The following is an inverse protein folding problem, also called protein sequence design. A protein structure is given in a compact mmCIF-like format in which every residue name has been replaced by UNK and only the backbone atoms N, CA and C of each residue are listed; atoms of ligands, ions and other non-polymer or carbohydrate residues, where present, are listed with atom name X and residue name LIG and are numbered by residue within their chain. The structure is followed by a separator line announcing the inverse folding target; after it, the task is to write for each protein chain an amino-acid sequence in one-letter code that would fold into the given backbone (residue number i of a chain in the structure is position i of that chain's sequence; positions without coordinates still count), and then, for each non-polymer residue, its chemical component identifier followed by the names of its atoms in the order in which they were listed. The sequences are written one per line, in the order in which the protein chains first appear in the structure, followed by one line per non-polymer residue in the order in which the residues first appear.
data_IF_390142401941
#
_entry.id   IF_390142401941
#
_cell.length_a   1.000
_cell.length_b   1.000
_cell.length_c   1.000
_cell.angle_alpha   90.00
_cell.angle_beta   90.00
_cell.angle_gamma   90.00
#
_symmetry.space_group_name_H-M   'P 1'
#
loop_
_entity.id
_entity.type
_entity.pdbx_description
1 polymer ?
#
# COMPACT_ATOMS: atom_id res chain seq x y z
N UNK A 1 -5.33 -11.19 20.62
CA UNK A 1 -5.99 -9.89 20.44
C UNK A 1 -6.37 -10.06 18.81
N UNK A 2 -7.92 -9.38 18.92
CA UNK A 2 -8.46 -9.74 17.32
C UNK A 2 -8.51 -8.34 16.42
N UNK A 3 -7.58 -7.81 16.44
CA UNK A 3 -6.93 -6.47 16.14
C UNK A 3 -6.23 -6.20 14.53
N UNK A 4 -5.76 -7.27 14.21
CA UNK A 4 -5.04 -7.68 12.98
C UNK A 4 -5.87 -8.39 11.71
N UNK A 5 -5.39 -7.57 10.63
CA UNK A 5 -6.35 -8.03 9.25
C UNK A 5 -5.28 -8.43 8.51
N UNK A 6 -5.73 -9.00 7.95
CA UNK A 6 -4.30 -10.11 6.71
C UNK A 6 -5.41 -9.64 5.37
N UNK A 7 -4.55 -9.28 4.38
CA UNK A 7 -5.07 -9.57 2.71
C UNK A 7 -4.17 -9.11 2.01
N UNK A 8 -4.30 -9.45 0.71
CA UNK A 8 -3.26 -9.55 -0.56
C UNK A 8 -3.90 -8.30 -1.02
N UNK A 9 -2.84 -7.67 -1.90
CA UNK A 9 -3.51 -6.29 -2.80
C UNK A 9 -2.65 -6.63 -3.66
N UNK A 10 -3.67 -6.32 -4.93
CA UNK A 10 -2.82 -6.40 -6.51
C UNK A 10 -3.09 -5.17 -7.44
N UNK A 11 -2.29 -5.08 -8.18
CA UNK A 11 -2.46 -4.05 -9.19
C UNK A 11 -1.58 -4.65 -10.50
N UNK A 12 -2.63 -4.21 -11.79
CA UNK A 12 -1.70 -4.01 -13.13
C UNK A 12 0.08 -3.46 -12.77
N UNK A 13 -0.11 -2.45 -12.56
CA UNK A 13 1.15 -1.59 -12.00
C UNK A 13 1.17 -0.70 -10.94
N UNK A 14 2.03 -0.47 -10.14
CA UNK A 14 2.84 0.48 -8.71
C UNK A 14 3.87 1.70 -9.40
N UNK A 15 3.34 2.38 -8.62
CA UNK A 15 4.19 3.34 -8.15
C UNK A 15 5.00 4.11 -7.50
N UNK A 16 6.00 3.68 -6.06
CA UNK A 16 5.95 4.03 -5.04
C UNK A 16 7.37 5.02 -5.08
N UNK A 17 7.16 6.48 -5.54
CA UNK A 17 7.89 7.15 -5.79
C UNK A 17 9.27 7.28 -5.10
N UNK A 18 10.42 7.40 -5.85
CA UNK A 18 11.82 7.47 -4.60
C UNK A 18 11.86 8.77 -5.25
N UNK A 19 12.01 9.43 -4.08
CA UNK A 19 12.27 10.91 -4.06
C UNK A 19 13.31 11.13 -4.74
N UNK A 20 14.46 10.46 -4.53
CA UNK A 20 15.87 11.58 -5.76
C UNK A 20 15.57 11.15 -6.73
N UNK A 21 14.73 10.93 -7.46
CA UNK A 21 14.69 10.69 -8.96
C UNK A 21 13.88 11.31 -9.63
N UNK A 22 12.93 12.14 -8.64
CA UNK A 22 11.65 13.33 -8.86
C UNK A 22 12.58 14.45 -9.22
N UNK A 23 13.98 14.87 -9.28
CA UNK A 23 14.58 15.92 -9.18
C UNK A 23 14.35 16.86 -10.88
N UNK A 24 14.37 15.50 -12.30
CA UNK A 24 14.41 15.38 -13.43
C UNK A 24 13.18 15.90 -13.89
N UNK A 25 11.76 15.62 -12.96
CA UNK A 25 10.71 15.39 -13.75
C UNK A 25 10.03 14.66 -13.94
N UNK A 26 10.82 13.35 -13.91
CA UNK A 26 10.82 12.02 -13.90
C UNK A 26 10.29 10.95 -13.06
N UNK A 27 10.29 10.02 -12.88
CA UNK A 27 9.71 9.48 -11.45
C UNK A 27 10.00 7.86 -11.94
N UNK A 28 10.59 7.18 -11.00
CA UNK A 28 11.27 5.91 -10.67
C UNK A 28 10.23 5.01 -9.61
N UNK A 29 9.69 4.07 -9.56
CA UNK A 29 8.94 3.55 -8.34
C UNK A 29 10.54 2.68 -7.56
N UNK A 30 9.89 2.50 -5.80
CA UNK A 30 10.83 1.51 -5.57
C UNK A 30 10.68 0.34 -6.02
N UNK A 31 11.70 -0.76 -5.75
CA UNK A 31 11.32 -1.98 -6.02
C UNK A 31 10.36 -2.63 -5.06
N UNK A 32 10.19 -2.02 -4.02
CA UNK A 32 8.77 -2.63 -2.71
C UNK A 32 8.14 -1.62 -2.49
N UNK A 33 6.78 -1.73 -1.91
CA UNK A 33 6.37 -0.84 -1.37
C UNK A 33 6.68 -0.07 0.03
N UNK A 34 6.54 1.28 0.11
CA UNK A 34 6.85 1.53 1.14
C UNK A 34 5.43 1.74 2.22
N UNK A 35 6.49 2.40 3.94
CA UNK A 35 5.78 1.75 4.87
C UNK A 35 4.34 2.60 4.67
N UNK A 36 4.25 3.64 4.44
CA UNK A 36 2.97 4.88 4.12
C UNK A 36 2.22 4.72 2.86
N UNK A 37 2.30 3.81 1.95
CA UNK A 37 1.76 3.40 0.85
C UNK A 37 0.92 2.35 1.79
N UNK A 38 1.40 1.65 1.84
CA UNK A 38 0.52 0.49 2.67
C UNK A 38 -0.19 0.65 3.64
N UNK A 39 0.36 2.04 4.24
CA UNK A 39 -0.72 2.01 5.56
C UNK A 39 -2.01 2.95 4.72
N UNK A 40 -1.44 3.15 3.75
CA UNK A 40 -2.55 3.79 2.98
C UNK A 40 -3.53 3.55 2.76
N UNK A 41 -3.04 2.05 1.79
CA UNK A 41 -4.48 1.03 1.06
C UNK A 41 -4.86 0.38 2.56
N UNK A 42 -3.92 0.69 3.77
CA UNK A 42 -5.01 -0.09 5.36
C UNK A 42 -6.36 0.58 5.27
N UNK A 43 -5.71 2.17 5.33
CA UNK A 43 -6.74 2.97 5.26
C UNK A 43 -8.03 2.99 4.86
N UNK A 44 -7.68 2.48 3.40
CA UNK A 44 -8.74 2.61 2.02
C UNK A 44 -9.77 1.81 2.30
N UNK A 45 -8.55 0.32 3.08
CA UNK A 45 -9.63 -0.85 3.20
C UNK A 45 -11.14 -0.25 4.59
N UNK A 46 -10.47 0.05 5.82
CA UNK A 46 -11.49 0.80 6.83
C UNK A 46 -10.94 1.74 7.47
N UNK A 47 -11.23 2.98 7.65
CA UNK A 47 -10.41 3.84 8.19
C UNK A 47 -11.35 4.40 9.57
N UNK A 48 -11.21 4.92 10.69
CA UNK A 48 -12.06 5.80 11.66
C UNK A 48 -10.95 6.72 12.33
N UNK A 49 -10.83 8.00 12.51
CA UNK A 49 -10.11 9.13 13.49
C UNK A 49 -10.13 8.22 14.59
N UNK A 50 -10.67 7.26 15.24
CA UNK A 50 -10.32 6.43 16.89
C UNK A 50 -9.03 5.53 16.55
N UNK A 51 -8.78 4.85 15.30
CA UNK A 51 -7.62 4.07 15.22
C UNK A 51 -6.76 4.42 14.54
N UNK A 52 -5.62 4.31 14.40
CA UNK A 52 -4.44 3.98 13.85
C UNK A 52 -3.88 2.50 13.07
N UNK A 53 -3.53 2.88 11.87
CA UNK A 53 -3.20 1.67 11.30
C UNK A 53 -1.71 1.53 11.34
N UNK A 54 -1.60 0.14 11.79
CA UNK A 54 0.35 0.09 11.90
C UNK A 54 0.21 -1.50 10.89
N UNK A 55 1.17 -1.33 9.75
CA UNK A 55 1.44 -2.19 8.80
C UNK A 55 2.80 -2.90 9.35
N UNK A 56 2.94 -4.44 9.84
CA UNK A 56 3.36 -5.47 10.50
C UNK A 56 4.81 -5.63 9.53
N UNK A 57 3.74 -6.47 8.67
CA UNK A 57 4.50 -7.53 7.66
C UNK A 57 4.22 -7.28 5.93
N UNK A 58 5.05 -7.38 5.00
CA UNK A 58 4.51 -7.16 3.83
C UNK A 58 5.60 -8.64 2.99
N UNK A 59 4.29 -9.47 3.06
CA UNK A 59 5.04 -10.26 1.50
C UNK A 59 5.05 -10.14 0.15
N UNK A 60 6.01 -9.69 -0.66
CA UNK A 60 6.09 -10.15 -2.00
C UNK A 60 5.99 -10.58 -2.76
N UNK A 61 4.77 -11.42 -3.45
CA UNK A 61 4.16 -12.43 -4.26
C UNK A 61 5.09 -12.81 -5.37
N UNK A 62 5.41 -11.50 -6.31
CA UNK A 62 6.08 -11.30 -7.69
C UNK A 62 7.11 -11.19 -8.38
N UNK A 63 7.98 -11.44 -9.05
CA UNK A 63 9.36 -10.85 -9.46
C UNK A 63 9.03 -9.57 -9.68
N UNK A 64 9.89 -8.53 -9.18
CA UNK A 64 10.18 -6.71 -9.97
C UNK A 64 10.16 -7.00 -11.05
N UNK A 65 9.38 -6.32 -12.41
CA UNK A 65 9.37 -5.95 -13.64
C UNK A 65 9.05 -4.76 -13.37
N UNK A 66 9.84 -4.26 -14.80
CA UNK A 66 9.42 -2.55 -14.23
C UNK A 66 9.15 -2.33 -16.06
N UNK A 67 8.19 -1.02 -16.00
CA UNK A 67 7.70 -0.41 -17.32
C UNK A 67 8.10 1.16 -17.47
N UNK A 68 8.68 1.44 -18.65
CA UNK A 68 8.72 2.99 -18.57
C UNK A 68 7.78 3.19 -19.60
N UNK A 69 7.00 4.16 -19.20
CA UNK A 69 5.68 4.92 -19.90
C UNK A 69 6.00 6.66 -20.29
N UNK A 70 5.75 6.75 -21.31
CA UNK A 70 5.54 7.97 -21.36
C UNK A 70 4.18 8.73 -20.48
N UNK A 71 4.31 9.61 -19.86
CA UNK A 71 3.18 10.41 -19.57
C UNK A 71 3.64 12.02 -19.47
N UNK A 72 1.74 12.52 -19.47
CA UNK A 72 1.72 13.76 -19.27
C UNK A 72 1.38 13.98 -17.78
N UNK A 73 2.36 14.87 -16.92
CA UNK A 73 2.18 15.00 -15.76
C UNK A 73 0.85 16.03 -15.32
N UNK A 74 -0.35 16.04 -14.62
CA UNK A 74 -1.10 16.57 -14.27
C UNK A 74 -0.22 17.95 -13.33
N UNK A 75 -0.11 19.25 -13.94
CA UNK A 75 0.52 20.43 -13.21
C UNK A 75 -0.64 21.73 -13.10
N UNK A 76 -0.87 22.46 -12.04
CA UNK A 76 -1.66 23.19 -12.07
C UNK A 76 -1.65 24.79 -12.94
N UNK A 77 -0.26 24.57 -13.07
CA UNK A 77 0.31 26.24 -14.46
C UNK A 77 -0.44 25.47 -15.27
N UNK A 78 -0.76 24.33 -15.98
CA UNK A 78 -0.66 24.10 -16.85
C UNK A 78 0.32 23.77 -17.89
N UNK A 79 0.26 22.94 -19.15
CA UNK A 79 1.58 22.31 -20.16
C UNK A 79 1.27 21.26 -20.93
N UNK A 80 2.33 20.51 -21.61
CA UNK A 80 2.18 20.04 -22.63
C UNK A 80 3.60 19.01 -22.12
N UNK A 81 4.35 19.23 -21.07
CA UNK A 81 5.53 18.13 -20.63
C UNK A 81 5.50 16.94 -20.32
N UNK A 82 5.81 16.09 -21.74
CA UNK A 82 6.23 14.83 -21.19
C UNK A 82 7.07 14.27 -20.13
N UNK A 83 6.98 13.12 -19.55
CA UNK A 83 7.77 13.01 -18.38
C UNK A 83 7.58 11.14 -18.72
N UNK A 84 9.05 10.48 -18.22
CA UNK A 84 8.76 8.98 -18.08
C UNK A 84 8.73 8.95 -17.10
N UNK A 85 7.87 8.11 -16.96
CA UNK A 85 7.79 7.38 -15.53
C UNK A 85 7.81 5.79 -15.39
N UNK A 86 8.91 5.22 -14.27
CA UNK A 86 8.79 3.84 -14.31
C UNK A 86 8.30 3.61 -13.72
N UNK A 87 7.39 2.12 -14.20
CA UNK A 87 6.32 1.69 -13.04
C UNK A 87 6.38 -0.02 -12.57
N UNK A 88 6.65 -0.13 -11.51
CA UNK A 88 6.47 -1.41 -11.20
C UNK A 88 5.50 -2.08 -12.33
N UNK A 89 5.11 -3.65 -12.56
CA UNK A 89 4.18 -4.00 -13.29
C UNK A 89 3.77 -5.66 -13.15
N UNK A 90 2.85 -5.44 -12.92
CA UNK A 90 2.31 -6.97 -12.63
C UNK A 90 2.85 -7.42 -10.91
N UNK A 91 2.10 -6.37 -9.87
CA UNK A 91 2.57 -6.60 -8.37
C UNK A 91 1.72 -7.58 -7.85
N UNK A 92 2.22 -7.86 -6.54
CA UNK A 92 1.11 -8.53 -5.46
C UNK A 92 1.64 -8.80 -4.37
N UNK A 93 1.16 -8.15 -3.32
CA UNK A 93 1.72 -8.18 -1.75
C UNK A 93 1.01 -9.35 -1.30
N UNK A 94 1.07 -10.02 0.05
CA UNK A 94 0.19 -9.82 1.22
C UNK A 94 0.81 -9.22 2.32
N UNK A 95 -0.73 -8.57 3.26
CA UNK A 95 0.32 -7.60 4.17
C UNK A 95 -1.03 -8.10 5.00
N UNK A 96 0.13 -7.99 6.27
CA UNK A 96 -0.27 -8.19 8.15
C UNK A 96 -0.19 -6.66 8.63
N UNK A 97 -1.07 -6.40 9.11
CA UNK A 97 -1.33 -5.34 9.66
C UNK A 97 -2.40 -5.29 10.84
N UNK A 98 -2.27 -5.03 11.92
CA UNK A 98 -2.90 -4.49 13.07
C UNK A 98 -3.55 -2.83 13.42
N UNK A 99 -4.48 -2.49 13.70
CA UNK A 99 -4.93 -1.36 14.44
C UNK A 99 -4.70 -1.07 16.06
N UNK A 100 -4.19 -0.02 16.71
CA UNK A 100 -4.12 0.92 17.75
C UNK A 100 -5.00 1.79 17.91
N UNK A 101 -5.04 2.15 19.10
CA UNK A 101 -6.20 3.11 19.49
C UNK A 101 -5.61 4.38 19.42
N UNK A 102 -5.47 5.55 18.91
CA UNK A 102 -5.37 6.99 18.59
C UNK A 102 -5.05 7.35 19.85
N UNK A 103 -3.83 7.77 20.76
CA UNK A 103 -3.74 8.40 21.50
C UNK A 103 -4.24 10.16 21.27
N UNK A 104 -4.37 10.66 20.40
CA UNK A 104 -4.30 12.03 20.31
C UNK A 104 -6.03 12.57 20.13
N UNK A 105 -6.44 11.32 20.03
CA UNK A 105 -8.67 11.54 19.96
C UNK A 105 -8.70 11.42 21.03
N UNK A 106 -8.56 11.64 22.33
CA UNK A 106 -8.99 11.40 23.67
C UNK A 106 -10.49 11.69 23.88
N UNK A 107 -11.41 12.55 22.78
CA UNK A 107 -12.75 12.63 22.39
C UNK A 107 -13.16 11.55 21.98
N UNK A 108 -12.81 10.20 21.75
CA UNK A 108 -13.09 9.39 20.97
C UNK A 108 -13.31 7.87 21.67
N UNK A 109 -12.23 8.00 23.17
CA UNK A 109 -12.39 7.36 24.22
C UNK A 109 -14.03 6.26 24.23
N UNK A 110 -14.57 6.77 24.24
CA UNK A 110 -16.17 6.00 24.11
C UNK A 110 -16.04 4.97 22.69
N UNK A 111 -15.39 5.63 21.58
CA UNK A 111 -15.60 4.90 20.13
C UNK A 111 -14.38 3.63 20.12
N UNK A 112 -13.51 3.51 21.77
CA UNK A 112 -12.56 2.33 21.39
C UNK A 112 -13.04 1.39 21.93
N UNK A 113 -13.65 0.88 20.80
CA UNK A 113 -14.65 -1.17 20.98
C UNK A 113 -13.74 -1.93 19.92
N UNK A 114 -13.01 -2.60 19.96
CA UNK A 114 -11.98 -3.66 19.45
C UNK A 114 -12.78 -4.28 18.41
N UNK A 115 -14.10 -4.96 19.15
CA UNK A 115 -14.96 -5.94 18.50
C UNK A 115 -15.57 -4.91 17.04
N UNK A 116 -15.91 -4.19 17.42
CA UNK A 116 -16.48 -2.55 16.25
C UNK A 116 -15.53 -2.73 15.00
N UNK A 117 -14.60 -2.19 15.37
CA UNK A 117 -13.57 -2.16 14.50
C UNK A 117 -12.89 -3.13 13.72
N UNK A 118 -12.83 -4.19 14.08
CA UNK A 118 -12.17 -5.85 14.06
C UNK A 118 -13.27 -5.84 12.92
N UNK A 119 -14.49 -6.65 13.42
CA UNK A 119 -15.72 -7.08 12.32
C UNK A 119 -16.11 -6.06 11.00
N UNK A 120 -15.51 -5.08 11.55
CA UNK A 120 -16.06 -3.82 10.11
C UNK A 120 -15.07 -4.15 9.50
N UNK A 121 -13.93 -4.11 9.72
CA UNK A 121 -12.71 -3.85 8.71
C UNK A 121 -12.46 -5.40 8.34
N UNK A 122 -12.58 -6.82 8.74
CA UNK A 122 -12.41 -7.98 8.03
C UNK A 122 -13.63 -8.26 7.22
N UNK A 123 -14.80 -7.47 7.41
CA UNK A 123 -16.18 -7.72 6.52
C UNK A 123 -15.42 -6.78 5.41
N UNK A 124 -14.80 -5.72 5.60
CA UNK A 124 -14.33 -4.30 4.72
C UNK A 124 -13.32 -5.13 3.25
N UNK A 125 -11.99 -5.84 4.09
CA UNK A 125 -11.39 -6.86 3.23
C UNK A 125 -11.99 -7.84 2.25
N UNK A 126 -13.39 -8.62 3.01
CA UNK A 126 -13.77 -9.34 2.21
C UNK A 126 -14.54 -8.80 0.95
N UNK A 127 -14.83 -7.65 1.20
CA UNK A 127 -15.59 -6.58 -0.24
C UNK A 127 -14.22 -5.97 -0.69
N UNK A 128 -13.24 -6.16 -0.74
CA UNK A 128 -12.18 -5.51 -1.45
C UNK A 128 -11.98 -4.07 -1.11
N UNK A 129 -12.67 -3.17 0.17
CA UNK A 129 -12.23 -2.31 0.73
C UNK A 129 -13.58 -1.24 0.73
N UNK A 130 -13.09 -0.16 1.16
CA UNK A 130 -14.83 0.85 1.16
C UNK A 130 -14.29 2.51 0.45
N UNK A 131 -13.26 2.44 0.16
CA UNK A 131 -12.74 3.46 -1.28
C UNK A 131 -11.65 2.64 -1.93
N UNK A 132 -11.63 2.93 -3.12
CA UNK A 132 -10.40 3.07 -4.12
C UNK A 132 -9.45 2.74 -3.62
N UNK A 133 -8.98 1.90 -3.76
CA UNK A 133 -7.17 1.11 -3.41
C UNK A 133 -6.28 1.71 -4.90
N UNK A 134 -5.12 2.14 -4.38
CA UNK A 134 -4.15 2.90 -5.15
C UNK A 134 -2.71 2.17 -4.66
N UNK A 135 -1.87 1.77 -5.72
CA UNK A 135 -0.48 1.43 -5.32
C UNK A 135 0.55 2.76 -5.44
N UNK A 136 0.47 3.80 -4.54
CA UNK A 136 1.15 4.72 -5.01
C UNK A 136 0.78 5.98 -5.53
N UNK A 137 0.25 5.75 -6.58
CA UNK A 137 -0.51 6.49 -7.51
C UNK A 137 -1.75 6.44 -7.92
N UNK A 138 -2.67 8.04 -8.34
CA UNK A 138 -3.69 7.85 -9.00
C UNK A 138 -4.21 6.60 -10.13
N UNK A 139 -3.12 6.61 -10.74
CA UNK A 139 -3.09 5.91 -11.98
C UNK A 139 -3.08 4.28 -11.88
N UNK A 140 -2.47 3.84 -10.72
CA UNK A 140 -2.36 2.83 -9.83
C UNK A 140 -3.25 2.44 -9.28
N UNK A 141 -4.48 2.26 -10.01
CA UNK A 141 -5.46 1.28 -9.67
C UNK A 141 -5.75 0.32 -8.80
N UNK A 142 -6.07 -0.53 -7.82
CA UNK A 142 -5.61 -1.84 -7.24
C UNK A 142 -6.51 -2.37 -6.73
N UNK A 143 -6.49 -3.70 -6.51
CA UNK A 143 -7.91 -4.70 -5.46
C UNK A 143 -7.02 -4.96 -4.29
N UNK A 144 -7.99 -5.51 -3.55
CA UNK A 144 -7.83 -6.20 -2.10
C UNK A 144 -8.78 -7.18 -2.10
N UNK A 145 -7.82 -8.59 -1.57
CA UNK A 145 -8.66 -9.46 -1.05
C UNK A 145 -8.80 -9.91 0.33
N UNK A 146 -9.22 -11.01 0.84
CA UNK A 146 -8.87 -11.59 1.64
C UNK A 146 -7.45 -12.51 1.79
N UNK A 147 -6.46 -12.70 2.45
CA UNK A 147 -5.74 -13.77 2.24
C UNK A 147 -5.32 -14.60 3.81
N UNK A 148 -4.62 -15.60 3.68
CA UNK A 148 -4.09 -15.98 4.86
C UNK A 148 -2.43 -15.39 4.62
N UNK A 149 -2.18 -14.61 5.98
CA UNK A 149 -0.29 -14.07 5.70
C UNK A 149 0.59 -15.21 5.66
N UNK A 150 1.17 -15.50 4.42
CA UNK A 150 2.23 -16.89 4.28
C UNK A 150 1.67 -17.64 3.21
N UNK A 151 0.45 -17.85 2.90
CA UNK A 151 -0.14 -19.25 2.59
C UNK A 151 0.56 -18.88 0.87
N UNK A 152 0.52 -20.06 0.22
CA UNK A 152 1.18 -19.87 -1.35
C UNK A 152 2.41 -19.71 -1.14
N UNK A 153 2.62 -19.92 -2.55
CA UNK A 153 4.24 -19.55 -3.48
C UNK A 153 4.27 -18.38 -3.30
N UNK A 154 5.71 -17.65 -2.55
CA UNK A 154 5.96 -16.43 -3.63
C UNK A 154 7.23 -16.70 -4.24
N UNK A 155 7.48 -16.07 -5.51
CA UNK A 155 8.82 -16.23 -6.27
C UNK A 155 9.81 -15.56 -5.69
N UNK A 156 9.74 -15.39 -4.23
CA UNK A 156 11.09 -14.93 -3.84
C UNK A 156 11.23 -15.62 -2.52
N UNK A 157 10.36 -16.79 -2.40
CA UNK A 157 10.43 -18.07 -1.38
C UNK A 157 12.05 -18.75 -1.74
N UNK A 158 12.83 -19.07 -0.50
CA UNK A 158 14.02 -19.19 -0.92
C UNK A 158 15.30 -18.32 -1.41
N UNK A 159 14.86 -17.16 -1.70
CA UNK A 159 15.44 -16.21 -2.03
C UNK A 159 16.89 -16.14 -1.04
N UNK A 160 16.71 -16.21 -0.11
CA UNK A 160 17.61 -15.78 1.36
C UNK A 160 16.85 -13.95 1.58
N UNK A 161 18.54 -13.17 1.98
CA UNK A 161 18.45 -11.63 2.74
C UNK A 161 18.47 -11.18 1.06
N UNK A 162 17.66 -10.22 0.78
CA UNK A 162 17.80 -8.97 -0.64
C UNK A 162 17.76 -7.46 0.37
N UNK A 163 18.94 -7.06 -0.08
CA UNK A 163 19.14 -5.29 0.32
C UNK A 163 18.19 -4.91 -0.47
N UNK A 164 17.26 -3.75 0.23
CA UNK A 164 16.68 -2.52 -1.29
C UNK A 164 17.76 -1.24 -0.65
N UNK A 165 18.34 -1.09 0.18
CA UNK A 165 19.28 -0.03 0.20
C UNK A 165 18.13 0.97 0.87
N UNK A 166 18.19 2.59 1.13
CA UNK A 166 17.42 3.30 1.93
C UNK A 166 16.06 3.15 1.26
N UNK A 167 14.76 3.03 2.05
CA UNK A 167 13.61 3.43 1.16
C UNK A 167 13.04 4.51 2.81
N UNK A 168 12.01 5.18 2.04
CA UNK A 168 10.65 6.43 2.80
C UNK A 168 10.20 5.44 3.33
N UNK A 169 10.02 5.84 4.72
CA UNK A 169 8.78 4.85 5.35
C UNK A 169 7.88 5.73 5.96
N UNK A 170 7.92 7.08 6.43
CA UNK A 170 6.48 7.93 6.37
C UNK A 170 6.70 8.64 7.56
#
# INVERSE_FOLDING_TARGET
MRNSIEFKVWGRYALFTDPLTRVGGEKCSYHIPTYEALKGVVKSIYWKPTIIWVVDEVRVMKHFRTETKGVKPIDYGGGNSLAYYTYLKDVEYQVRAHFEWNPHRERLKEDQNEGKHFNIARRMVERGGRQDVFLGTRECQSYVEPCTFGEGTSEYDGYGTLDFGLTFHG
#
